data_IF_678022028796
#
_entry.id   IF_678022028796
#
_cell.length_a   1.000
_cell.length_b   1.000
_cell.length_c   1.000
_cell.angle_alpha   90.00
_cell.angle_beta   90.00
_cell.angle_gamma   90.00
#
_symmetry.space_group_name_H-M   'P 1'
#
loop_
_entity.id
_entity.type
_entity.pdbx_description
1 polymer ?
#
# COMPACT_ATOMS: atom_id res chain seq x y z
N UNK A 1 -1.59 46.51 70.72
CA UNK A 1 -0.07 46.62 70.52
C UNK A 1 0.55 45.31 70.19
N UNK A 2 0.42 44.93 68.89
CA UNK A 2 1.20 43.54 68.45
C UNK A 2 0.64 43.36 67.06
N UNK A 3 2.39 43.75 66.12
CA UNK A 3 2.13 43.53 64.70
C UNK A 3 2.29 41.91 65.00
N UNK A 4 1.98 41.27 63.75
CA UNK A 4 2.75 40.56 62.70
C UNK A 4 1.90 39.82 61.72
N UNK A 5 2.79 40.27 60.54
CA UNK A 5 3.28 39.71 59.34
C UNK A 5 1.97 38.05 58.62
N UNK A 6 0.98 38.28 58.01
CA UNK A 6 0.50 37.61 56.97
C UNK A 6 1.61 37.64 55.57
N UNK A 7 2.25 36.23 55.41
CA UNK A 7 3.37 35.99 54.09
C UNK A 7 2.13 35.94 52.92
N UNK A 8 2.29 36.64 52.01
CA UNK A 8 1.88 36.65 50.49
C UNK A 8 2.76 35.74 49.60
N UNK A 9 2.27 34.91 49.73
CA UNK A 9 2.79 33.83 48.63
C UNK A 9 2.19 33.69 47.23
N UNK A 10 2.93 34.11 46.19
CA UNK A 10 2.61 34.50 44.77
C UNK A 10 2.68 33.54 44.49
N UNK A 11 1.48 32.64 43.90
CA UNK A 11 1.65 31.59 43.41
C UNK A 11 1.68 32.00 41.81
N UNK A 12 2.78 31.60 40.97
CA UNK A 12 2.89 31.68 39.91
C UNK A 12 2.16 30.52 38.96
N UNK A 13 0.81 30.67 38.32
CA UNK A 13 0.41 29.90 36.95
C UNK A 13 1.48 29.74 36.24
N UNK A 14 2.37 29.00 36.15
CA UNK A 14 2.67 28.83 34.55
C UNK A 14 2.00 28.07 33.73
N UNK A 15 1.23 28.85 32.82
CA UNK A 15 0.48 27.81 31.58
C UNK A 15 1.57 27.01 31.37
N UNK A 16 1.08 25.95 30.86
CA UNK A 16 2.05 25.02 29.42
C UNK A 16 1.60 25.29 28.67
N UNK A 17 2.39 26.44 27.96
CA UNK A 17 2.23 25.96 26.38
C UNK A 17 2.17 24.85 25.66
N UNK A 18 1.17 24.29 25.49
CA UNK A 18 1.38 22.97 24.49
C UNK A 18 1.70 23.18 23.69
N UNK A 19 3.62 23.01 23.23
CA UNK A 19 3.58 23.04 21.76
C UNK A 19 2.68 22.06 21.58
N UNK A 20 2.12 21.51 19.87
CA UNK A 20 1.49 21.40 19.57
C UNK A 20 2.58 20.48 18.67
N UNK A 21 2.40 19.24 18.61
CA UNK A 21 3.27 18.20 18.58
C UNK A 21 3.48 18.36 16.78
N UNK A 22 4.41 18.20 15.96
CA UNK A 22 4.57 18.02 14.41
C UNK A 22 3.22 16.80 14.52
N UNK A 23 2.29 16.98 13.79
CA UNK A 23 1.67 16.24 13.26
C UNK A 23 1.96 15.19 12.36
N UNK A 24 2.19 13.89 13.16
CA UNK A 24 2.65 12.37 12.41
C UNK A 24 1.78 12.50 10.98
N UNK A 25 2.60 11.95 10.10
CA UNK A 25 2.01 11.77 8.82
C UNK A 25 0.59 10.57 9.13
N UNK A 26 -0.67 11.29 8.84
CA UNK A 26 -2.04 10.54 9.99
C UNK A 26 -2.50 9.74 8.85
N UNK A 27 -1.50 8.99 7.97
CA UNK A 27 -2.57 7.97 7.14
C UNK A 27 -2.38 6.49 7.44
N UNK A 28 -1.38 6.07 8.33
CA UNK A 28 -1.80 4.62 8.31
C UNK A 28 -2.38 4.81 9.80
N UNK A 29 -2.47 5.30 10.86
CA UNK A 29 -3.32 5.53 12.42
C UNK A 29 -4.34 5.61 12.25
N UNK A 30 -5.25 5.48 11.24
CA UNK A 30 -6.76 5.89 10.45
C UNK A 30 -7.68 4.85 9.26
N UNK A 31 -5.94 4.18 9.42
CA UNK A 31 -7.06 3.06 8.38
C UNK A 31 -8.21 2.73 8.47
N UNK A 32 -9.39 2.08 7.75
CA UNK A 32 -10.68 1.82 7.63
C UNK A 32 -10.36 -0.07 7.56
N UNK A 33 -9.26 -0.39 6.80
CA UNK A 33 -8.94 -1.43 7.03
C UNK A 33 -7.17 -2.27 6.73
N UNK A 34 -6.73 -2.88 6.70
CA UNK A 34 -5.65 -3.24 6.21
C UNK A 34 -5.32 -4.57 5.56
N UNK A 35 -5.56 -4.62 4.05
CA UNK A 35 -4.95 -6.19 3.49
C UNK A 35 -3.47 -6.12 3.25
N UNK A 36 -3.15 -7.00 4.22
CA UNK A 36 -1.58 -7.27 4.02
C UNK A 36 -1.36 -8.30 3.02
N UNK A 37 -1.09 -7.49 1.86
CA UNK A 37 0.14 -8.35 0.79
C UNK A 37 1.32 -9.36 0.83
N UNK A 38 2.15 -8.98 2.36
CA UNK A 38 2.65 -9.25 3.33
C UNK A 38 2.58 -9.66 4.62
N UNK A 39 1.01 -9.68 5.51
CA UNK A 39 0.93 -10.47 6.01
C UNK A 39 1.30 -11.78 6.35
N UNK A 40 2.14 -12.68 5.58
CA UNK A 40 1.95 -13.71 4.96
C UNK A 40 3.95 -13.87 5.20
N UNK A 41 4.40 -12.80 5.63
CA UNK A 41 6.06 -12.92 6.03
C UNK A 41 6.35 -14.17 7.15
N UNK A 42 5.54 -14.60 7.60
CA UNK A 42 5.31 -15.65 8.59
C UNK A 42 4.37 -16.66 8.48
N UNK A 43 3.45 -16.39 7.41
CA UNK A 43 2.36 -17.39 6.91
C UNK A 43 1.87 -17.31 5.13
N UNK A 44 2.50 -16.97 4.08
CA UNK A 44 2.78 -17.05 2.65
C UNK A 44 1.70 -16.57 2.09
N UNK A 45 1.38 -15.48 1.53
CA UNK A 45 0.81 -15.53 0.07
C UNK A 45 1.18 -16.56 -0.80
N UNK A 46 0.53 -17.58 -0.97
CA UNK A 46 0.99 -18.29 -1.99
C UNK A 46 0.39 -18.27 -3.03
N UNK A 47 0.39 -18.61 -4.38
CA UNK A 47 -0.53 -18.68 -5.81
C UNK A 47 -1.71 -19.10 -4.95
N UNK A 48 -1.85 -19.96 -3.70
CA UNK A 48 -3.21 -20.92 -3.22
C UNK A 48 -3.53 -19.71 -2.48
N UNK A 49 -3.03 -18.57 -1.99
CA UNK A 49 -4.08 -17.94 -0.99
C UNK A 49 -4.59 -16.75 -2.07
N UNK A 50 -3.67 -16.64 -2.77
CA UNK A 50 -4.34 -15.47 -4.10
C UNK A 50 -5.49 -16.29 -4.65
N UNK A 51 -5.53 -17.73 -4.65
CA UNK A 51 -6.36 -18.53 -5.80
C UNK A 51 -7.34 -18.16 -5.30
N UNK A 52 -7.95 -17.60 -3.72
CA UNK A 52 -9.23 -17.66 -2.87
C UNK A 52 -9.63 -15.98 -3.68
N UNK A 53 -9.40 -15.60 -4.29
CA UNK A 53 -9.39 -14.18 -5.04
C UNK A 53 -9.75 -14.41 -6.34
N UNK A 54 -9.71 -15.81 -6.91
CA UNK A 54 -10.05 -16.07 -7.94
C UNK A 54 -8.71 -16.96 -9.10
N UNK A 55 -9.14 -17.10 -10.13
CA UNK A 55 -8.03 -17.90 -10.88
C UNK A 55 -7.20 -17.11 -11.26
N UNK A 56 -5.56 -17.70 -11.56
CA UNK A 56 -4.97 -16.69 -11.92
C UNK A 56 -5.17 -16.93 -13.56
N UNK A 57 -4.09 -15.74 -13.85
CA UNK A 57 -4.40 -15.51 -15.72
C UNK A 57 -2.84 -15.50 -15.73
N UNK A 58 -2.11 -16.24 -17.23
CA UNK A 58 -0.71 -15.73 -17.25
C UNK A 58 -1.12 -15.20 -19.02
N UNK A 59 -0.21 -13.96 -19.04
CA UNK A 59 -0.37 -12.87 -19.73
C UNK A 59 1.08 -12.21 -20.30
N UNK A 60 1.20 -11.35 -21.12
CA UNK A 60 2.31 -10.74 -21.78
C UNK A 60 1.95 -9.54 -21.52
N UNK A 61 3.02 -8.63 -20.10
CA UNK A 61 2.88 -6.82 -20.23
C UNK A 61 3.61 -6.72 -21.27
N UNK A 62 3.40 -6.06 -22.29
CA UNK A 62 4.37 -4.95 -23.25
C UNK A 62 5.69 -4.42 -22.61
N UNK A 63 6.57 -4.52 -23.01
CA UNK A 63 7.52 -3.16 -22.76
C UNK A 63 7.47 -3.20 -20.97
N UNK A 64 7.70 -4.03 -19.85
CA UNK A 64 7.47 -3.65 -19.06
C UNK A 64 8.54 -2.56 -18.45
N UNK A 65 7.71 -1.69 -17.71
CA UNK A 65 8.61 -0.43 -16.91
C UNK A 65 9.86 -0.96 -16.31
N UNK A 66 9.96 -1.94 -15.69
CA UNK A 66 10.92 -2.66 -14.74
C UNK A 66 12.01 -3.22 -15.00
N UNK A 67 11.45 -4.03 -16.33
CA UNK A 67 12.71 -4.59 -17.04
C UNK A 67 13.05 -4.44 -18.41
N UNK A 68 12.31 -3.61 -18.88
CA UNK A 68 12.07 -2.88 -20.62
C UNK A 68 12.06 -3.99 -21.52
N UNK A 69 11.29 -4.66 -21.21
CA UNK A 69 11.01 -5.54 -22.21
C UNK A 69 9.68 -6.26 -21.80
N UNK A 70 9.37 -7.22 -23.38
CA UNK A 70 7.55 -7.96 -22.64
C UNK A 70 8.43 -8.71 -21.17
N UNK A 71 7.18 -8.95 -20.86
CA UNK A 71 7.20 -9.27 -19.77
C UNK A 71 6.14 -11.04 -19.43
N UNK A 72 6.15 -11.74 -19.49
CA UNK A 72 4.72 -12.81 -18.94
C UNK A 72 4.83 -12.99 -17.67
N UNK A 73 3.78 -12.78 -17.30
CA UNK A 73 3.21 -12.92 -16.10
C UNK A 73 2.23 -14.00 -15.55
N UNK A 74 2.29 -14.19 -14.73
CA UNK A 74 1.12 -15.22 -13.50
C UNK A 74 0.50 -14.06 -12.26
N UNK A 75 -0.84 -13.62 -12.67
CA UNK A 75 -1.35 -12.99 -12.07
C UNK A 75 -2.74 -12.74 -11.77
N UNK A 76 -3.32 -11.71 -10.54
CA UNK A 76 -4.31 -12.13 -9.68
C UNK A 76 -5.50 -10.91 -10.26
N UNK A 77 -6.49 -10.76 -10.60
CA UNK A 77 -7.54 -9.55 -10.35
C UNK A 77 -7.16 -8.82 -9.18
N UNK A 78 -6.84 -7.68 -9.13
CA UNK A 78 -6.95 -6.81 -8.05
C UNK A 78 -8.28 -6.79 -7.48
N UNK A 79 -8.91 -6.69 -8.62
CA UNK A 79 -10.54 -5.89 -7.97
C UNK A 79 -11.08 -7.57 -6.90
N UNK A 80 -10.43 -8.71 -7.41
CA UNK A 80 -11.24 -9.96 -6.75
C UNK A 80 -10.37 -9.86 -5.71
N UNK A 81 -9.09 -9.46 -5.68
CA UNK A 81 -8.30 -9.68 -4.16
C UNK A 81 -9.41 -8.90 -3.62
N UNK A 82 -9.89 -7.45 -3.66
CA UNK A 82 -10.39 -6.69 -2.83
C UNK A 82 -11.63 -7.26 -2.41
N UNK A 83 -12.26 -7.22 -3.30
CA UNK A 83 -13.60 -7.65 -3.21
C UNK A 83 -13.84 -9.01 -2.38
N UNK A 84 -13.34 -10.07 -2.27
CA UNK A 84 -12.88 -10.96 -1.67
C UNK A 84 -12.44 -10.83 0.06
N UNK A 85 -11.62 -9.77 0.00
CA UNK A 85 -11.10 -8.93 1.32
C UNK A 85 -11.98 -7.86 1.97
N UNK A 86 -13.15 -7.03 1.53
CA UNK A 86 -13.66 -6.11 1.91
C UNK A 86 -14.91 -6.22 1.28
N UNK A 87 -15.72 -6.95 2.64
CA UNK A 87 -17.27 -7.30 2.25
C UNK A 87 -18.15 -5.59 1.96
N UNK A 88 -17.72 -5.02 2.74
CA UNK A 88 -18.38 -3.62 2.85
C UNK A 88 -18.09 -2.85 1.21
N UNK A 89 -17.36 -3.27 0.37
CA UNK A 89 -16.53 -2.84 -0.68
C UNK A 89 -17.47 -1.98 -1.40
N UNK A 90 -19.04 -1.90 -1.72
CA UNK A 90 -19.91 -0.84 -2.13
C UNK A 90 -19.79 0.38 -1.59
N UNK A 91 -20.30 0.18 0.08
CA UNK A 91 -20.00 1.24 0.99
C UNK A 91 -19.02 2.22 1.08
N UNK A 92 -17.77 1.41 0.88
CA UNK A 92 -16.30 1.90 0.45
C UNK A 92 -16.14 3.17 -0.61
N UNK A 93 -16.65 2.58 -1.69
CA UNK A 93 -16.83 3.19 -2.87
C UNK A 93 -17.63 4.22 -2.97
N UNK A 94 -18.96 3.84 -2.33
CA UNK A 94 -19.90 5.05 -2.28
C UNK A 94 -19.16 6.37 -1.62
N UNK A 95 -18.63 5.95 -0.31
CA UNK A 95 -17.95 7.44 0.61
C UNK A 95 -16.78 7.53 0.21
N UNK A 96 -15.69 7.71 -1.18
CA UNK A 96 -14.99 8.08 -2.28
C UNK A 96 -13.56 7.23 -0.87
N UNK A 97 -13.68 6.36 -0.58
CA UNK A 97 -12.02 5.63 0.33
C UNK A 97 -11.07 5.69 -0.51
N UNK A 98 -10.26 6.21 -0.16
CA UNK A 98 -8.60 5.97 -0.31
C UNK A 98 -8.28 4.27 -0.52
N UNK A 99 -7.04 4.29 -0.89
CA UNK A 99 -6.05 3.31 -1.14
C UNK A 99 -4.82 3.75 -1.14
N UNK A 100 -3.90 3.12 -0.43
CA UNK A 100 -2.57 3.27 0.14
C UNK A 100 -1.81 2.09 -0.36
N UNK A 101 -1.15 1.96 -1.34
CA UNK A 101 -0.15 0.53 -1.55
C UNK A 101 1.02 0.70 -1.35
N UNK A 102 1.24 0.18 -0.07
CA UNK A 102 2.98 -0.09 0.36
C UNK A 102 3.74 -0.80 -0.21
N UNK A 103 4.63 -0.30 -0.41
CA UNK A 103 6.04 -1.16 -0.77
C UNK A 103 7.30 -1.54 -0.31
N UNK A 104 7.82 -2.62 -0.01
CA UNK A 104 8.86 -2.81 0.35
C UNK A 104 9.69 -1.89 0.31
N UNK A 105 10.20 -0.98 -0.35
CA UNK A 105 11.02 -0.06 -0.64
C UNK A 105 10.92 1.22 0.32
N UNK A 106 9.45 1.17 0.79
CA UNK A 106 8.64 2.18 1.36
C UNK A 106 7.86 3.11 0.36
N UNK A 107 8.01 3.16 -0.87
CA UNK A 107 7.00 3.38 -1.83
C UNK A 107 5.59 3.52 -1.77
N UNK A 108 5.02 4.33 -1.37
CA UNK A 108 3.25 4.24 -0.95
C UNK A 108 2.57 4.98 -1.76
N UNK A 109 2.07 5.05 -3.17
CA UNK A 109 1.26 5.65 -3.73
C UNK A 109 -0.54 5.90 -2.84
N UNK A 110 -1.03 6.58 -3.28
CA UNK A 110 -2.57 6.95 -2.33
C UNK A 110 -3.13 6.88 -4.36
N UNK A 111 -4.44 6.32 -4.27
CA UNK A 111 -5.26 6.51 -5.21
C UNK A 111 -6.50 6.31 -4.43
N UNK A 112 -7.75 6.79 -4.75
CA UNK A 112 -9.38 6.73 -4.51
C UNK A 112 -9.94 5.55 -5.09
N UNK A 113 -10.55 4.69 -4.52
CA UNK A 113 -10.74 3.30 -4.34
C UNK A 113 -11.15 3.23 -5.53
N UNK A 114 -12.44 4.13 -6.07
CA UNK A 114 -13.45 4.09 -7.18
C UNK A 114 -12.24 3.98 -8.53
N UNK A 115 -10.88 4.53 -8.15
CA UNK A 115 -9.59 5.00 -9.51
C UNK A 115 -9.02 3.69 -9.86
N UNK A 116 -9.28 2.82 -8.47
CA UNK A 116 -8.39 1.25 -8.61
C UNK A 116 -9.46 0.13 -9.47
N UNK A 117 -10.48 0.34 -8.80
CA UNK A 117 -11.55 -0.78 -8.50
C UNK A 117 -12.42 -0.77 -10.28
N UNK A 118 -12.79 -1.81 -10.91
CA UNK A 118 -12.92 -2.10 -12.12
C UNK A 118 -12.07 -1.45 -13.28
N UNK A 119 -10.78 -0.53 -13.50
CA UNK A 119 -9.78 -0.16 -13.95
C UNK A 119 -8.73 -1.31 -14.71
N UNK A 120 -8.82 -2.32 -14.10
CA UNK A 120 -8.18 -3.75 -14.62
C UNK A 120 -6.66 -4.03 -14.47
N UNK A 121 -6.80 -3.82 -12.97
CA UNK A 121 -5.41 -3.78 -12.19
C UNK A 121 -5.07 -5.22 -12.13
N UNK A 122 -4.15 -5.51 -12.00
CA UNK A 122 -3.20 -7.18 -11.79
C UNK A 122 -2.71 -6.72 -10.77
N UNK A 123 -2.50 -8.22 -9.90
CA UNK A 123 -1.46 -8.45 -8.97
C UNK A 123 -0.70 -9.55 -9.44
N UNK A 124 0.74 -9.29 -10.51
CA UNK A 124 1.66 -10.18 -10.77
C UNK A 124 2.43 -10.61 -9.87
N UNK A 125 2.19 -12.28 -9.49
CA UNK A 125 2.79 -12.99 -8.55
C UNK A 125 4.03 -13.70 -9.14
N UNK A 126 4.73 -14.08 -10.07
CA UNK A 126 5.49 -14.74 -10.60
C UNK A 126 5.57 -14.31 -12.67
N UNK A 127 6.94 -14.23 -12.59
CA UNK A 127 6.88 -14.93 -14.22
C UNK A 127 7.07 -16.48 -14.54
N UNK A 128 6.29 -17.05 -15.04
CA UNK A 128 6.43 -18.36 -15.74
C UNK A 128 7.60 -18.61 -16.29
N UNK A 129 8.64 -17.60 -16.63
CA UNK A 129 9.98 -18.11 -17.45
C UNK A 129 11.22 -17.84 -16.03
N UNK A 130 11.01 -17.67 -14.86
CA UNK A 130 12.20 -18.10 -14.03
C UNK A 130 11.51 -19.55 -12.60
N UNK A 131 12.68 -19.92 -11.88
CA UNK A 131 11.97 -21.00 -11.29
C UNK A 131 11.34 -20.30 -9.82
N UNK A 132 10.89 -21.38 -9.42
CA UNK A 132 9.86 -20.74 -8.69
C UNK A 132 10.23 -20.52 -7.39
N UNK A 133 11.25 -20.48 -6.87
CA UNK A 133 11.67 -20.34 -5.36
C UNK A 133 12.29 -18.54 -5.86
N UNK A 134 12.62 -18.21 -7.20
CA UNK A 134 13.11 -16.85 -6.95
C UNK A 134 11.73 -16.04 -7.38
N UNK A 135 10.76 -16.07 -8.11
CA UNK A 135 9.46 -15.66 -8.88
C UNK A 135 10.10 -14.44 -9.90
N UNK A 136 10.99 -14.01 -9.51
CA UNK A 136 11.47 -12.87 -10.37
C UNK A 136 12.51 -12.46 -10.62
N UNK A 137 13.31 -12.61 -11.99
CA UNK A 137 14.93 -12.07 -11.92
C UNK A 137 15.14 -10.87 -11.20
N UNK A 138 16.26 -10.97 -10.38
CA UNK A 138 16.69 -9.12 -10.18
C UNK A 138 17.34 -8.57 -11.30
N UNK A 139 17.13 -7.03 -11.00
CA UNK A 139 17.00 -6.06 -11.63
C UNK A 139 17.82 -4.99 -11.34
N UNK A 140 18.29 -3.80 -11.96
CA UNK A 140 18.90 -2.60 -11.90
C UNK A 140 17.20 -1.77 -12.54
N UNK A 141 17.11 -1.01 -11.29
CA UNK A 141 16.44 -0.43 -11.26
C UNK A 141 16.58 1.78 -11.18
N UNK A 142 16.54 2.52 -12.56
CA UNK A 142 16.96 3.61 -11.98
C UNK A 142 18.99 3.23 -12.24
N UNK A 143 19.52 3.63 -11.00
CA UNK A 143 20.91 2.82 -10.16
C UNK A 143 21.11 2.37 -9.20
N UNK A 144 19.54 1.41 -8.91
CA UNK A 144 19.73 1.21 -7.83
C UNK A 144 19.47 -0.47 -8.27
N UNK A 145 20.69 -1.45 -7.71
CA UNK A 145 19.93 -2.84 -7.55
C UNK A 145 18.58 -3.53 -7.15
N UNK A 146 17.88 -3.89 -7.53
CA UNK A 146 16.42 -4.49 -6.78
C UNK A 146 16.53 -6.06 -7.12
N UNK A 147 17.10 -6.16 -5.86
CA UNK A 147 17.28 -8.42 -5.72
C UNK A 147 15.83 -8.72 -5.92
N UNK A 148 15.59 -9.63 -5.80
CA UNK A 148 14.59 -10.67 -6.92
C UNK A 148 14.01 -10.91 -5.36
N UNK A 149 14.15 -10.78 -4.22
CA UNK A 149 13.14 -10.43 -2.83
C UNK A 149 11.96 -9.51 -2.86
N UNK A 150 12.71 -8.49 -2.90
CA UNK A 150 12.41 -7.19 -3.02
C UNK A 150 11.36 -6.93 -4.19
N UNK A 151 11.48 -7.32 -4.94
CA UNK A 151 10.09 -7.17 -6.41
C UNK A 151 9.02 -7.61 -6.03
N UNK A 152 8.85 -8.72 -5.00
CA UNK A 152 7.95 -9.35 -4.62
C UNK A 152 6.47 -9.33 -5.39
N UNK A 153 5.35 -8.34 -4.73
CA UNK A 153 4.32 -8.53 -5.85
C UNK A 153 3.95 -7.01 -6.35
N UNK A 154 3.73 -7.29 -7.78
CA UNK A 154 3.96 -6.27 -8.44
C UNK A 154 2.34 -5.73 -9.30
N UNK A 155 1.76 -4.58 -9.16
CA UNK A 155 1.21 -3.90 -9.71
C UNK A 155 0.87 -4.04 -11.09
N UNK A 156 0.48 -4.28 -12.08
CA UNK A 156 0.49 -4.41 -13.37
C UNK A 156 -1.05 -3.69 -13.95
N UNK A 157 -0.96 -2.61 -15.25
CA UNK A 157 -2.44 -2.58 -15.21
C UNK A 157 -2.45 -2.66 -17.42
N UNK A 158 -3.39 -3.91 -17.72
CA UNK A 158 -3.05 -4.85 -19.10
C UNK A 158 -3.09 -3.36 -20.11
N UNK A 159 -3.39 -2.31 -20.01
CA UNK A 159 -3.66 -1.27 -20.68
C UNK A 159 -2.86 0.14 -20.51
N UNK A 160 -2.20 -0.13 -19.96
CA UNK A 160 -1.62 1.26 -19.05
C UNK A 160 -2.00 2.56 -18.63
N UNK A 161 -3.41 2.04 -18.12
CA UNK A 161 -4.07 3.01 -18.00
C UNK A 161 -4.28 3.31 -16.42
N UNK A 162 -3.38 4.07 -15.67
CA UNK A 162 -3.57 4.57 -14.52
C UNK A 162 -2.79 3.20 -13.52
N UNK A 163 -2.16 4.03 -12.59
CA UNK A 163 -1.68 5.38 -11.88
C UNK A 163 -0.39 5.71 -12.59
N UNK A 164 0.20 6.78 -12.32
CA UNK A 164 1.22 7.26 -13.16
C UNK A 164 2.38 6.81 -12.68
N UNK A 165 3.36 6.16 -13.36
CA UNK A 165 4.37 5.26 -13.77
C UNK A 165 5.58 6.44 -12.34
N UNK A 166 5.80 5.52 -11.32
CA UNK A 166 6.47 4.21 -11.37
C UNK A 166 5.11 2.96 -10.99
N UNK A 167 4.95 1.93 -11.57
CA UNK A 167 4.10 0.81 -11.24
C UNK A 167 4.62 0.47 -9.73
N UNK A 168 3.90 -0.03 -8.73
CA UNK A 168 4.13 -0.66 -7.59
C UNK A 168 4.39 -1.39 -7.98
N UNK A 169 5.97 -2.20 -7.40
CA UNK A 169 6.06 -3.06 -7.10
C UNK A 169 6.75 -3.80 -5.55
N UNK A 170 7.00 -5.09 -5.08
CA UNK A 170 7.22 -5.35 -3.95
C UNK A 170 6.18 -4.89 -2.80
N UNK A 171 5.06 -4.58 -3.24
CA UNK A 171 3.72 -4.71 -2.59
C UNK A 171 3.56 -5.53 -1.24
N UNK A 172 3.28 -4.44 -0.15
CA UNK A 172 3.60 -5.20 0.87
C UNK A 172 2.01 -5.16 1.71
N UNK A 173 1.38 -4.25 1.08
CA UNK A 173 -0.01 -4.12 2.06
C UNK A 173 -0.99 -3.29 1.42
N UNK A 174 -1.98 -2.96 1.32
CA UNK A 174 -3.27 -2.25 0.52
C UNK A 174 -3.92 -1.93 1.75
N UNK A 175 -3.76 -0.50 2.33
CA UNK A 175 -4.45 0.35 3.29
C UNK A 175 -5.76 0.89 2.43
N UNK A 176 -7.10 0.03 3.24
CA UNK A 176 -8.15 1.32 3.13
C UNK A 176 -7.93 2.68 3.95
N UNK A 177 -8.15 3.52 3.54
CA UNK A 177 -8.10 4.55 4.03
C UNK A 177 -9.61 5.88 3.83
N UNK A 178 -9.58 6.41 5.19
CA UNK A 178 -11.03 7.05 5.13
C UNK A 178 -11.16 8.59 3.52
N UNK A 179 -12.20 8.88 3.35
CA UNK A 179 -12.80 9.49 2.63
C UNK A 179 -12.03 11.12 3.14
N UNK A 180 -11.44 11.74 1.62
CA UNK A 180 -10.80 12.79 2.02
C UNK A 180 -9.25 12.61 2.72
N UNK A 181 -8.51 11.93 2.72
CA UNK A 181 -7.34 11.10 2.50
C UNK A 181 -6.72 11.98 1.10
N UNK A 182 -5.82 13.01 1.58
CA UNK A 182 -5.05 13.55 0.97
C UNK A 182 -4.27 11.92 -0.40
N UNK A 183 -4.66 12.54 -1.76
CA UNK A 183 -4.07 11.31 -2.63
C UNK A 183 -2.96 12.12 -3.18
N UNK A 184 -1.82 11.30 -3.34
CA UNK A 184 -0.37 11.65 -3.63
C UNK A 184 -0.06 11.02 -4.34
#
# INVERSE_FOLDING_TARGET
MKRSLFLTALLALTLPTALAAPASPRTKAQQIALLRVQALAHAAITPATLAVSGRPMTFTVPNDYLYHRDLRVTAYRLDDFLRARLPDLGALLARDAAVMLYCADGYAPIARLRDLVGAGGWIAASSPEVDADTRWPAVTYKDKPLPAGQIGYYLVWENHRYPEKPQPWGLVDVYVLPAGTTVR
#
